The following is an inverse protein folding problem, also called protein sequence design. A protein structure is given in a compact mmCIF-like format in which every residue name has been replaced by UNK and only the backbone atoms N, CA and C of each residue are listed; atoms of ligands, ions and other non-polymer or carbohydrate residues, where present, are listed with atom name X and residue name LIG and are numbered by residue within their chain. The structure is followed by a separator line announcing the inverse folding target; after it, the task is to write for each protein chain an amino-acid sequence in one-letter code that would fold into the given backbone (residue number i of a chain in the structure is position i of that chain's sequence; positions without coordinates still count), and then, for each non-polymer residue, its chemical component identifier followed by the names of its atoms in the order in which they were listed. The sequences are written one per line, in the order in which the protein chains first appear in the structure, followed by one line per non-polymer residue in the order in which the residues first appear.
data_IF_050959910399
#
_entry.id   IF_050959910399
#
_cell.length_a   1.000
_cell.length_b   1.000
_cell.length_c   1.000
_cell.angle_alpha   90.00
_cell.angle_beta   90.00
_cell.angle_gamma   90.00
#
_symmetry.space_group_name_H-M   'P 1'
#
loop_
_entity.id
_entity.type
_entity.pdbx_description
1 polymer ?
#
# COMPACT_ATOMS: atom_id res chain seq x y z
N UNK A 1 14.92 -6.09 26.38
CA UNK A 1 15.05 -5.89 24.70
C UNK A 1 13.20 -5.30 24.49
N UNK A 2 13.34 -4.20 24.40
CA UNK A 2 12.18 -2.91 23.99
C UNK A 2 11.61 -4.04 22.57
N UNK A 3 11.93 -5.27 21.70
CA UNK A 3 11.22 -5.30 20.49
C UNK A 3 9.66 -5.49 20.42
N UNK A 4 8.77 -5.45 22.38
CA UNK A 4 7.98 -5.98 21.85
C UNK A 4 6.60 -4.61 21.55
N UNK A 5 6.74 -3.48 21.81
CA UNK A 5 5.80 -2.22 21.70
C UNK A 5 5.58 -1.99 20.09
N UNK A 6 6.68 -1.65 19.77
CA UNK A 6 6.50 -1.39 18.22
C UNK A 6 5.99 -2.64 17.23
N UNK A 7 6.20 -3.86 17.58
CA UNK A 7 5.65 -5.11 16.73
C UNK A 7 4.44 -5.24 16.75
N UNK A 8 3.64 -5.00 18.31
CA UNK A 8 2.52 -5.24 19.05
C UNK A 8 1.73 -3.70 18.32
N UNK A 9 2.50 -3.05 18.05
CA UNK A 9 1.97 -1.56 17.11
C UNK A 9 1.52 -1.96 15.85
N UNK A 10 2.33 -2.62 15.63
CA UNK A 10 2.58 -3.17 14.04
C UNK A 10 1.65 -3.70 13.83
N UNK A 11 1.43 -4.91 14.29
CA UNK A 11 0.15 -5.78 14.64
C UNK A 11 -1.03 -5.73 14.08
N UNK A 12 -1.33 -4.66 15.90
CA UNK A 12 -2.48 -4.21 15.46
C UNK A 12 -2.85 -3.42 14.28
N UNK A 13 -1.90 -2.71 14.05
CA UNK A 13 -2.25 -1.15 12.91
C UNK A 13 -2.68 -2.23 11.37
N UNK A 14 -2.19 -3.52 10.78
CA UNK A 14 -2.01 -4.23 10.06
C UNK A 14 -3.12 -5.07 10.36
N UNK A 15 -3.84 -5.36 11.29
CA UNK A 15 -5.01 -6.28 11.59
C UNK A 15 -6.34 -5.13 11.52
N UNK A 16 -5.51 -4.08 11.69
CA UNK A 16 -7.52 -3.05 11.87
C UNK A 16 -7.63 -2.21 10.25
N UNK A 17 -6.27 -1.94 9.31
CA UNK A 17 -6.43 -1.48 8.37
C UNK A 17 -7.15 -2.48 7.07
N UNK A 18 -7.34 -3.89 7.53
CA UNK A 18 -8.17 -4.64 6.71
C UNK A 18 -9.86 -4.79 6.92
N UNK A 19 -10.13 -4.05 8.16
CA UNK A 19 -11.25 -4.24 8.86
C UNK A 19 -12.17 -2.73 8.09
N UNK A 20 -13.72 -3.13 8.19
CA UNK A 20 -14.09 -2.13 8.04
C UNK A 20 -14.27 -0.63 8.61
N UNK A 21 -14.48 0.75 8.39
CA UNK A 21 -13.94 1.69 9.07
C UNK A 21 -15.06 1.68 10.90
N UNK A 22 -16.36 0.91 10.98
CA UNK A 22 -17.09 1.28 11.97
C UNK A 22 -16.91 0.18 12.69
N UNK A 23 -16.07 -0.70 12.49
CA UNK A 23 -15.28 -2.12 13.34
C UNK A 23 -13.98 -1.74 13.72
N UNK A 24 -13.29 -1.03 13.34
CA UNK A 24 -11.47 -0.34 13.76
C UNK A 24 -12.40 0.00 14.98
N UNK A 25 -12.83 1.00 15.82
CA UNK A 25 -13.08 1.51 16.90
C UNK A 25 -13.65 0.21 18.00
N UNK A 26 -14.10 -0.96 17.52
CA UNK A 26 -14.66 -1.55 18.59
C UNK A 26 -13.20 -2.39 18.75
N UNK A 27 -12.28 -2.94 17.55
CA UNK A 27 -11.42 -3.93 17.17
C UNK A 27 -10.14 -2.96 17.94
N UNK A 28 -9.98 -1.70 18.14
CA UNK A 28 -8.68 -0.98 19.16
C UNK A 28 -9.35 -1.17 20.33
N UNK A 29 -10.12 -0.79 20.74
CA UNK A 29 -10.90 -0.92 22.18
C UNK A 29 -10.42 -2.28 22.54
N UNK A 30 -10.51 -3.39 21.87
CA UNK A 30 -10.69 -4.36 22.40
C UNK A 30 -9.05 -5.01 22.81
N UNK A 31 -8.03 -5.17 21.69
CA UNK A 31 -6.81 -5.12 21.38
C UNK A 31 -5.90 -4.22 21.94
N UNK A 32 -6.57 -3.04 22.02
CA UNK A 32 -5.58 -2.05 22.99
C UNK A 32 -6.24 -1.97 24.71
N UNK A 33 -6.88 -3.23 25.17
CA UNK A 33 -7.42 -2.99 26.40
C UNK A 33 -6.65 -3.58 27.49
N UNK A 34 -4.66 -4.06 26.89
CA UNK A 34 -3.92 -4.29 27.63
C UNK A 34 -2.80 -3.23 27.60
N UNK A 35 -2.94 -2.29 26.74
CA UNK A 35 -2.47 -1.05 26.22
C UNK A 35 -2.62 -0.53 26.13
N UNK A 36 -3.56 0.79 26.37
CA UNK A 36 -4.27 2.01 26.26
C UNK A 36 -3.46 2.96 25.64
N UNK A 37 -2.09 3.34 25.91
CA UNK A 37 -1.01 4.32 25.18
C UNK A 37 -1.08 3.91 23.73
N UNK A 38 -1.43 2.41 23.06
CA UNK A 38 -0.86 1.90 21.92
C UNK A 38 -2.17 2.42 20.92
N UNK A 39 -3.38 2.80 21.79
CA UNK A 39 -5.09 3.08 20.85
C UNK A 39 -4.73 4.50 20.14
N UNK A 40 -4.50 5.75 20.93
CA UNK A 40 -4.22 6.95 19.94
C UNK A 40 -3.37 6.99 18.75
N UNK A 41 -1.93 5.97 19.10
CA UNK A 41 -1.26 5.85 18.03
C UNK A 41 -1.41 5.03 16.36
N UNK A 42 -2.40 3.90 17.34
CA UNK A 42 -2.80 3.47 16.18
C UNK A 42 -4.13 4.00 15.28
N UNK A 43 -4.63 4.54 16.24
CA UNK A 43 -5.92 5.92 15.62
C UNK A 43 -4.88 6.80 14.61
N UNK A 44 -4.18 7.41 14.88
CA UNK A 44 -3.52 8.26 13.85
C UNK A 44 -2.87 7.63 12.62
N UNK A 45 -2.22 6.49 12.50
CA UNK A 45 -1.91 5.66 11.56
C UNK A 45 -2.56 5.37 10.56
N UNK A 46 -4.16 4.99 11.49
CA UNK A 46 -5.19 4.80 10.34
C UNK A 46 -5.78 5.70 9.68
N UNK A 47 -5.07 7.41 10.33
CA UNK A 47 -5.98 8.48 9.89
C UNK A 47 -5.04 8.93 8.48
N UNK A 48 -3.76 8.90 8.88
CA UNK A 48 -2.87 8.81 7.99
C UNK A 48 -2.72 7.98 7.28
N UNK A 49 -3.48 6.59 6.96
CA UNK A 49 -3.10 5.93 5.91
C UNK A 49 -4.78 6.31 5.01
N UNK A 50 -5.60 6.44 5.49
CA UNK A 50 -6.53 6.92 4.76
C UNK A 50 -6.78 8.47 3.91
N UNK A 51 -6.00 9.42 4.52
CA UNK A 51 -5.23 10.53 3.76
C UNK A 51 -4.30 10.36 2.85
N UNK A 52 -3.68 9.18 2.85
CA UNK A 52 -3.10 9.09 2.02
C UNK A 52 -3.59 7.92 0.68
N UNK A 53 -4.65 7.36 0.94
CA UNK A 53 -5.31 6.31 0.13
C UNK A 53 -6.37 7.69 -0.71
N UNK A 54 -6.39 8.46 0.16
CA UNK A 54 -7.64 9.61 -0.60
C UNK A 54 -6.86 10.76 -1.54
N UNK A 55 -5.58 10.71 -1.30
CA UNK A 55 -4.32 11.51 -2.26
C UNK A 55 -4.77 11.08 -3.44
N UNK A 56 -5.32 11.88 -4.52
CA UNK A 56 -5.31 11.37 -5.88
C UNK A 56 -3.38 11.56 -6.46
N UNK A 57 -2.79 12.41 -5.64
CA UNK A 57 -1.30 12.18 -6.43
C UNK A 57 -0.54 11.07 -5.36
N UNK A 58 -1.23 10.06 -5.05
CA UNK A 58 -1.18 8.75 -4.70
C UNK A 58 -1.30 7.81 -5.77
N UNK A 59 -1.79 8.16 -6.61
CA UNK A 59 -2.60 6.97 -7.19
C UNK A 59 -1.43 6.76 -8.60
N UNK A 60 -0.41 6.93 -8.25
CA UNK A 60 0.64 6.79 -9.53
C UNK A 60 1.24 8.51 -9.82
N UNK A 61 2.48 7.83 -10.72
CA UNK A 61 2.69 9.64 -11.63
C UNK A 61 1.88 9.94 -12.28
N UNK A 62 1.85 11.23 -12.43
CA UNK A 62 0.97 12.02 -13.18
C UNK A 62 1.63 12.43 -14.58
N UNK A 63 2.63 11.53 -14.56
CA UNK A 63 3.19 11.41 -16.32
C UNK A 63 2.78 10.68 -17.18
N UNK A 64 2.87 10.52 -18.44
CA UNK A 64 1.87 9.96 -19.47
C UNK A 64 2.96 8.50 -19.70
N UNK A 65 2.24 7.66 -18.69
CA UNK A 65 2.65 6.09 -19.03
C UNK A 65 2.80 5.55 -19.73
N UNK A 66 2.25 5.56 -21.46
CA UNK A 66 1.73 5.43 -21.90
C UNK A 66 3.48 5.59 -22.98
N UNK A 67 4.63 6.66 -22.44
CA UNK A 67 5.64 6.72 -22.83
C UNK A 67 6.98 6.16 -22.76
N UNK A 68 6.90 5.78 -20.77
CA UNK A 68 7.81 4.47 -20.73
C UNK A 68 8.28 3.84 -21.46
N UNK A 69 9.30 3.45 -21.42
CA UNK A 69 10.49 2.29 -21.93
C UNK A 69 11.37 2.26 -20.87
N UNK A 70 11.13 0.60 -20.11
CA UNK A 70 12.05 -0.01 -19.42
C UNK A 70 12.75 -0.97 -20.05
N UNK A 71 14.03 -0.77 -20.91
CA UNK A 71 14.87 -2.08 -21.47
C UNK A 71 13.82 -1.95 -22.96
N UNK A 72 13.65 -3.55 -23.48
CA UNK A 72 12.62 -3.83 -24.31
C UNK A 72 11.42 -3.84 -24.14
N UNK A 73 10.91 -3.49 -22.44
CA UNK A 73 9.40 -3.46 -22.42
C UNK A 73 8.73 -1.72 -22.36
N UNK A 74 7.54 -1.83 -22.74
CA UNK A 74 6.59 -0.69 -23.11
C UNK A 74 5.59 -0.82 -22.28
N UNK A 75 5.60 0.07 -21.58
CA UNK A 75 4.19 0.73 -20.42
C UNK A 75 2.95 0.58 -21.45
N UNK A 76 2.39 -0.20 -20.35
CA UNK A 76 1.05 -0.12 -21.08
C UNK A 76 -0.11 0.49 -20.47
N UNK A 77 0.13 0.97 -18.67
CA UNK A 77 -0.09 1.41 -18.23
C UNK A 77 -0.18 1.11 -16.28
N UNK A 78 -0.24 1.85 -15.75
CA UNK A 78 0.26 1.59 -14.05
C UNK A 78 -1.49 0.66 -13.35
N UNK A 79 -1.05 -0.22 -12.98
CA UNK A 79 -2.16 -1.18 -12.27
C UNK A 79 -1.93 -1.55 -10.80
N UNK A 80 -1.35 -0.39 -10.25
CA UNK A 80 -1.09 0.03 -9.03
C UNK A 80 -0.09 0.81 -8.12
N UNK A 81 -0.38 1.22 -6.96
CA UNK A 81 0.93 1.77 -6.74
C UNK A 81 0.70 1.72 -5.19
N UNK A 82 2.26 1.55 -4.17
CA UNK A 82 2.23 1.20 -2.82
C UNK A 82 3.25 2.35 -2.73
N UNK A 83 3.33 2.28 -0.99
CA UNK A 83 4.33 3.27 -0.16
C UNK A 83 5.80 3.49 -1.09
N UNK A 84 6.38 2.74 -1.58
CA UNK A 84 7.47 3.18 -2.51
C UNK A 84 7.69 2.56 -4.00
N UNK A 85 6.77 2.29 -4.49
CA UNK A 85 6.52 1.76 -5.35
C UNK A 85 5.32 1.87 -6.45
N UNK A 86 5.40 1.67 -7.88
CA UNK A 86 4.66 1.92 -8.70
C UNK A 86 4.46 0.39 -9.57
N UNK A 87 3.34 -0.20 -9.87
CA UNK A 87 3.53 -1.49 -10.45
C UNK A 87 3.00 -1.28 -12.03
N UNK A 88 3.60 -1.48 -13.47
CA UNK A 88 3.25 -1.28 -14.24
C UNK A 88 2.47 -2.27 -15.20
N UNK A 89 1.88 -2.35 -16.14
CA UNK A 89 1.90 -3.21 -17.37
C UNK A 89 2.03 -2.79 -18.23
N UNK A 90 3.30 -4.00 -19.00
CA UNK A 90 4.01 -3.57 -19.63
C UNK A 90 3.89 -4.68 -21.13
N UNK A 91 4.37 -4.23 -22.04
CA UNK A 91 4.62 -5.60 -23.31
C UNK A 91 6.40 -5.20 -23.59
N UNK A 92 6.65 -6.85 -24.18
CA UNK A 92 7.90 -6.60 -24.27
C UNK A 92 7.87 -6.16 -26.03
N UNK A 93 8.59 -5.20 -26.38
CA UNK A 93 8.85 -4.72 -28.00
C UNK A 93 10.39 -4.80 -28.22
N UNK A 94 10.77 -6.06 -28.03
CA UNK A 94 11.68 -6.41 -28.69
C UNK A 94 11.25 -8.01 -29.63
N UNK A 95 11.99 -7.60 -30.60
CA UNK A 95 11.29 -8.36 -32.36
C UNK A 95 11.57 -9.97 -31.98
N UNK A 96 11.83 -10.49 -31.08
CA UNK A 96 13.01 -11.56 -30.40
C UNK A 96 11.87 -13.03 -29.98
N UNK A 97 11.21 -12.86 -30.44
CA UNK A 97 10.35 -13.84 -29.91
C UNK A 97 9.50 -14.55 -31.85
N UNK A 98 10.13 -15.08 -32.53
CA UNK A 98 9.86 -15.72 -33.63
C UNK A 98 9.30 -17.24 -33.40
N UNK A 99 8.58 -17.74 -32.83
CA UNK A 99 7.95 -19.11 -32.63
C UNK A 99 7.63 -19.45 -34.04
N UNK A 100 8.12 -20.66 -34.49
CA UNK A 100 7.41 -20.89 -35.77
C UNK A 100 7.39 -22.04 -35.99
N UNK A 101 6.21 -23.17 -35.57
CA UNK A 101 5.58 -24.56 -35.54
C UNK A 101 5.73 -25.63 -36.68
#
# INVERSE_FOLDING_TARGET
MPETQRSRLETIFLAAIELPVGEQEDFLARECAASPELMPVVREMLAAERSTRDDPAWGGPAWDSAQLRFGPYRVLGCLGSGGMSVVYSAVRDDDEFRHRV
#
